data_IF_224077983922
#
_entry.id   IF_224077983922
#
_cell.length_a   1.000
_cell.length_b   1.000
_cell.length_c   1.000
_cell.angle_alpha   90.00
_cell.angle_beta   90.00
_cell.angle_gamma   90.00
#
_symmetry.space_group_name_H-M   'P 1'
#
loop_
_entity.id
_entity.type
_entity.pdbx_description
1 polymer ?
#
# COMPACT_ATOMS: atom_id res chain seq x y z
N UNK A 1 29.11 -6.45 -5.09
CA UNK A 1 28.19 -6.31 -6.93
C UNK A 1 27.79 -4.85 -7.48
N UNK A 2 28.08 -4.74 -8.40
CA UNK A 2 27.67 -3.53 -9.50
C UNK A 2 26.20 -3.08 -9.59
N UNK A 3 25.47 -2.70 -8.48
CA UNK A 3 23.77 -2.45 -8.91
C UNK A 3 23.24 -1.65 -9.82
N UNK A 4 23.06 -2.18 -11.05
CA UNK A 4 22.99 -1.16 -12.03
C UNK A 4 21.56 -0.42 -12.01
N UNK A 5 21.53 0.66 -12.49
CA UNK A 5 20.34 1.86 -12.50
C UNK A 5 19.22 1.18 -13.28
N UNK A 6 19.04 0.46 -13.71
CA UNK A 6 18.13 -0.51 -14.58
C UNK A 6 17.39 -1.53 -13.65
N UNK A 7 18.50 -1.74 -13.08
CA UNK A 7 17.64 -3.16 -11.71
C UNK A 7 16.96 -2.32 -10.47
N UNK A 8 17.34 -1.27 -10.07
CA UNK A 8 16.78 -0.56 -9.34
C UNK A 8 15.33 0.22 -9.45
N UNK A 9 15.35 0.74 -10.93
CA UNK A 9 14.10 1.31 -11.78
C UNK A 9 13.06 0.37 -11.59
N UNK A 10 13.60 -1.11 -11.91
CA UNK A 10 12.78 -2.69 -12.33
C UNK A 10 12.33 -2.79 -10.59
N UNK A 11 12.71 -2.84 -9.94
CA UNK A 11 12.31 -3.02 -8.61
C UNK A 11 11.47 -2.28 -8.11
N UNK A 12 11.75 -0.86 -8.51
CA UNK A 12 10.58 0.15 -8.18
C UNK A 12 9.23 0.33 -8.98
N UNK A 13 9.38 -0.20 -10.01
CA UNK A 13 8.26 -0.43 -10.86
C UNK A 13 7.32 -1.22 -10.41
N UNK A 14 7.71 -2.60 -9.64
CA UNK A 14 7.30 -3.83 -9.36
C UNK A 14 6.63 -3.80 -8.05
N UNK A 15 7.55 -2.54 -7.22
CA UNK A 15 7.07 -2.56 -5.82
C UNK A 15 6.30 -1.11 -5.41
N UNK A 16 6.58 0.00 -6.14
CA UNK A 16 6.12 1.34 -5.71
C UNK A 16 7.15 1.77 -4.53
N UNK A 17 8.23 1.49 -4.23
CA UNK A 17 9.14 1.65 -3.02
C UNK A 17 10.10 3.00 -3.51
N UNK A 18 10.76 3.60 -2.82
CA UNK A 18 11.61 5.12 -3.25
C UNK A 18 12.90 4.31 -3.75
N UNK A 19 13.44 5.41 -5.22
CA UNK A 19 14.89 4.81 -5.61
C UNK A 19 15.57 4.62 -4.59
N UNK A 20 16.17 5.38 -3.95
CA UNK A 20 17.41 4.91 -2.43
C UNK A 20 17.09 3.69 -2.01
N UNK A 21 15.46 3.31 -1.49
CA UNK A 21 15.12 1.96 -0.64
C UNK A 21 15.49 0.65 -1.39
N UNK A 22 14.87 1.04 -3.10
CA UNK A 22 15.29 -0.15 -3.90
C UNK A 22 17.01 -0.49 -4.15
N UNK A 23 17.33 0.57 -4.36
CA UNK A 23 19.02 0.90 -4.18
C UNK A 23 19.40 -0.31 -3.07
N UNK A 24 19.16 0.54 -2.21
CA UNK A 24 19.84 -0.21 -0.57
C UNK A 24 19.14 -2.21 -0.56
N UNK A 25 18.19 -2.05 -0.53
CA UNK A 25 17.43 -3.68 -0.52
C UNK A 25 18.46 -4.47 -1.46
N UNK A 26 18.30 -4.05 -2.86
CA UNK A 26 18.94 -4.68 -3.82
C UNK A 26 20.77 -4.77 -3.65
N UNK A 27 21.09 -3.67 -3.00
CA UNK A 27 22.81 -4.34 -2.48
C UNK A 27 22.54 -4.83 -0.99
N UNK A 28 22.10 -4.87 -0.35
CA UNK A 28 21.72 -5.69 1.16
C UNK A 28 20.93 -7.35 0.77
N UNK A 29 20.32 -7.67 -0.45
CA UNK A 29 19.95 -8.73 -1.33
C UNK A 29 21.35 -9.42 -1.91
N UNK A 30 22.37 -8.32 -2.31
CA UNK A 30 23.28 -8.79 -3.41
C UNK A 30 22.79 -8.98 -5.08
N UNK A 31 21.72 -8.31 -5.11
CA UNK A 31 21.32 -8.04 -6.46
C UNK A 31 20.15 -9.09 -6.72
N UNK A 32 19.37 -10.19 -5.77
CA UNK A 32 18.62 -10.69 -5.97
C UNK A 32 17.05 -10.28 -5.75
N UNK A 33 15.84 -10.08 -7.10
CA UNK A 33 15.39 -9.71 -6.82
C UNK A 33 14.17 -9.53 -5.93
N UNK A 34 13.89 -11.11 -5.75
CA UNK A 34 12.79 -11.56 -4.66
C UNK A 34 13.11 -11.66 -3.60
N UNK A 35 14.77 -11.36 -2.72
CA UNK A 35 14.92 -10.95 -1.83
C UNK A 35 15.04 -9.53 -1.47
N UNK A 36 15.23 -8.53 -2.70
CA UNK A 36 15.29 -7.67 -2.08
C UNK A 36 13.56 -6.72 -2.09
N UNK A 37 12.38 -7.32 -2.58
CA UNK A 37 11.18 -7.06 -2.57
C UNK A 37 10.88 -7.56 -1.33
N UNK A 38 11.51 -8.89 -0.57
CA UNK A 38 11.04 -9.23 0.83
C UNK A 38 11.60 -7.89 1.92
N UNK A 39 12.96 -7.64 1.44
CA UNK A 39 13.54 -6.40 2.43
C UNK A 39 12.42 -5.59 2.71
N UNK A 40 11.93 -4.80 1.10
CA UNK A 40 11.43 -3.95 1.54
C UNK A 40 9.64 -4.38 2.15
N UNK A 41 9.41 -5.23 1.70
CA UNK A 41 8.36 -5.21 2.39
C UNK A 41 8.34 -5.40 4.15
N UNK A 42 9.29 -5.76 4.41
CA UNK A 42 9.23 -5.81 6.16
C UNK A 42 10.43 -4.63 6.63
N UNK A 43 10.37 -3.88 5.57
CA UNK A 43 10.83 -2.94 5.94
C UNK A 43 9.67 -1.46 6.01
N UNK A 44 8.80 -1.83 4.91
CA UNK A 44 7.81 -1.11 4.94
C UNK A 44 6.91 -1.16 6.15
N UNK A 45 6.48 -2.83 6.80
CA UNK A 45 5.85 -2.71 8.30
C UNK A 45 6.26 -2.20 8.90
N UNK A 46 7.91 -2.23 9.19
CA UNK A 46 8.32 -1.08 10.02
C UNK A 46 7.82 0.50 10.22
N UNK A 47 7.70 0.97 8.73
CA UNK A 47 7.77 2.31 8.43
C UNK A 47 6.10 2.74 8.72
N UNK A 48 5.43 1.82 8.85
CA UNK A 48 3.57 1.53 9.03
C UNK A 48 3.78 1.83 10.40
N UNK A 49 4.57 1.05 10.99
CA UNK A 49 4.44 1.21 12.88
C UNK A 49 4.90 2.39 13.30
N UNK A 50 6.16 2.74 12.53
CA UNK A 50 6.48 4.42 13.45
C UNK A 50 5.48 5.07 12.87
N UNK A 51 4.36 4.97 12.08
CA UNK A 51 2.94 6.03 11.55
C UNK A 51 2.05 5.74 12.27
N UNK A 52 1.87 4.81 12.85
CA UNK A 52 0.74 4.38 13.22
C UNK A 52 0.15 5.43 13.92
N UNK A 53 1.28 6.16 15.13
CA UNK A 53 0.75 7.17 16.32
C UNK A 53 0.36 8.75 15.48
N UNK A 54 0.32 9.07 14.21
CA UNK A 54 0.38 9.84 13.54
C UNK A 54 -1.27 10.01 13.35
N UNK A 55 -1.75 11.75 13.41
CA UNK A 55 -3.07 11.81 13.30
C UNK A 55 -3.62 11.43 11.80
N UNK A 56 -4.59 11.06 11.77
CA UNK A 56 -5.55 10.67 10.23
C UNK A 56 -6.90 11.06 10.46
N UNK A 57 -6.94 11.99 10.22
CA UNK A 57 -8.29 12.66 10.46
C UNK A 57 -9.27 12.86 8.83
N UNK A 58 -8.48 12.34 8.03
CA UNK A 58 -8.83 12.78 6.79
C UNK A 58 -9.39 11.35 6.75
N UNK A 59 -9.95 10.82 5.32
CA UNK A 59 -10.38 9.52 4.62
C UNK A 59 -11.29 9.67 3.61
N UNK A 60 -11.74 8.54 3.40
CA UNK A 60 -13.28 7.48 2.80
C UNK A 60 -13.86 6.80 3.45
N UNK A 61 -15.66 7.63 3.41
CA UNK A 61 -16.83 6.20 3.79
C UNK A 61 -17.32 6.26 2.79
N UNK A 62 -17.55 4.84 2.67
CA UNK A 62 -17.84 4.33 1.38
C UNK A 62 -19.30 3.39 2.17
N UNK A 63 -20.46 2.90 1.35
CA UNK A 63 -21.26 2.26 2.23
C UNK A 63 -22.20 1.83 0.88
N UNK A 64 -22.62 -0.07 0.66
CA UNK A 64 -22.44 -0.64 -0.34
C UNK A 64 -23.98 -1.52 0.34
N UNK A 65 -24.52 -1.91 -0.24
CA UNK A 65 -25.64 -2.40 -0.05
C UNK A 65 -25.76 -4.15 -0.77
N UNK A 66 -25.67 -5.16 -0.71
CA UNK A 66 -25.85 -6.45 -0.75
C UNK A 66 -26.65 -6.79 -2.23
N UNK A 67 -26.61 -7.74 -2.98
CA UNK A 67 -27.19 -7.52 -4.77
C UNK A 67 -29.02 -8.19 -4.05
N UNK A 68 -29.02 -8.59 -3.24
CA UNK A 68 -30.25 -9.42 -2.65
C UNK A 68 -30.82 -8.94 -1.77
N UNK A 69 -30.23 -7.24 -1.39
CA UNK A 69 -30.92 -6.73 -0.48
C UNK A 69 -30.91 -7.05 1.16
N UNK A 70 -30.42 -7.70 1.69
CA UNK A 70 -30.39 -8.36 2.67
C UNK A 70 -29.50 -7.65 3.68
N UNK A 71 -28.12 -7.20 2.99
CA UNK A 71 -27.22 -6.70 3.88
C UNK A 71 -26.41 -5.71 3.55
N UNK A 72 -26.13 -5.06 4.70
CA UNK A 72 -25.29 -3.44 4.06
C UNK A 72 -24.15 -3.54 4.98
N UNK A 73 -23.31 -2.60 4.20
CA UNK A 73 -22.21 -2.59 5.19
C UNK A 73 -21.26 -0.78 4.81
N UNK A 74 -21.07 -0.56 5.64
CA UNK A 74 -20.33 1.04 5.51
C UNK A 74 -18.92 0.91 6.06
N UNK A 75 -18.29 1.65 5.89
CA UNK A 75 -16.31 1.16 5.85
C UNK A 75 -16.20 2.74 5.89
N UNK A 76 -15.27 3.43 7.12
CA UNK A 76 -14.17 4.33 7.19
C UNK A 76 -13.06 4.16 7.07
N UNK A 77 -11.91 4.62 6.45
CA UNK A 77 -10.60 4.62 5.94
C UNK A 77 -9.66 5.07 6.27
N UNK A 78 -9.40 5.74 6.96
CA UNK A 78 -8.59 7.33 7.25
C UNK A 78 -6.84 7.25 6.71
N UNK A 79 -7.02 8.47 6.44
CA UNK A 79 -5.79 8.74 6.18
C UNK A 79 -5.14 10.16 6.34
N UNK A 80 -3.87 10.58 6.28
CA UNK A 80 -3.34 11.81 7.05
C UNK A 80 -3.42 13.07 6.25
N UNK A 81 -4.17 12.71 4.98
CA UNK A 81 -4.20 13.93 4.07
C UNK A 81 -5.59 13.94 2.85
N UNK A 82 -6.35 14.89 2.45
CA UNK A 82 -6.93 15.18 1.52
C UNK A 82 -6.95 14.64 0.49
N UNK A 83 -5.62 14.81 0.02
CA UNK A 83 -5.11 14.79 -1.33
C UNK A 83 -4.65 12.88 -1.73
N UNK A 84 -4.64 12.39 -0.39
CA UNK A 84 -4.68 10.70 -0.34
C UNK A 84 -6.12 9.75 -0.53
N UNK A 85 -7.42 11.00 -0.07
CA UNK A 85 -8.42 10.54 0.60
C UNK A 85 -9.39 10.64 -0.89
N UNK A 86 -8.66 11.95 -1.68
CA UNK A 86 -9.64 12.31 -2.78
C UNK A 86 -8.72 11.13 -4.07
N UNK A 87 -8.01 10.43 -3.56
CA UNK A 87 -6.95 10.03 -4.68
C UNK A 87 -7.99 8.25 -5.36
N UNK A 88 -7.50 8.26 -6.69
CA UNK A 88 -8.68 6.68 -7.06
C UNK A 88 -8.32 5.67 -6.79
N UNK A 89 -6.56 5.58 -6.78
CA UNK A 89 -5.98 4.59 -5.81
C UNK A 89 -6.59 4.12 -4.60
N UNK A 90 -6.13 5.20 -3.64
CA UNK A 90 -7.00 4.67 -2.35
C UNK A 90 -8.52 4.73 -2.23
N UNK A 91 -9.16 5.00 -3.22
CA UNK A 91 -10.62 4.88 -3.34
C UNK A 91 -10.81 3.58 -3.24
N UNK A 92 -10.14 2.89 -4.45
CA UNK A 92 -10.24 1.98 -5.31
C UNK A 92 -9.76 0.83 -4.50
N UNK A 93 -8.91 0.70 -3.61
CA UNK A 93 -8.59 0.13 -2.36
C UNK A 93 -9.50 0.08 -1.06
N UNK A 94 -10.08 1.15 -0.90
CA UNK A 94 -11.22 1.13 0.48
C UNK A 94 -12.56 0.41 -0.10
N UNK A 95 -12.78 0.82 -1.86
CA UNK A 95 -13.77 -0.12 -2.31
C UNK A 95 -13.72 -1.76 -2.27
N UNK A 96 -12.52 -2.21 -2.25
CA UNK A 96 -12.09 -3.71 -2.74
C UNK A 96 -12.28 -4.44 -1.42
N UNK A 97 -12.20 -3.46 -0.34
CA UNK A 97 -12.58 -3.75 1.56
C UNK A 97 -13.48 -4.04 1.21
N UNK A 98 -14.60 -2.75 0.75
CA UNK A 98 -15.72 -3.07 1.05
C UNK A 98 -16.50 -4.21 0.48
N UNK A 99 -15.91 -4.39 -0.88
CA UNK A 99 -16.53 -5.42 -1.69
C UNK A 99 -16.52 -6.75 -0.85
N UNK A 100 -15.29 -7.04 -0.29
CA UNK A 100 -15.03 -8.20 0.37
C UNK A 100 -16.00 -8.43 1.58
N UNK A 101 -16.19 -7.17 2.09
CA UNK A 101 -17.39 -7.29 3.42
C UNK A 101 -18.63 -7.66 3.04
N UNK A 102 -18.83 -7.42 1.71
CA UNK A 102 -20.56 -7.46 1.37
C UNK A 102 -20.42 -8.88 0.44
N UNK A 103 -19.28 -9.14 0.54
CA UNK A 103 -19.34 -10.71 -0.58
C UNK A 103 -19.16 -12.01 0.63
N UNK A 104 -19.28 -11.89 1.78
CA UNK A 104 -18.92 -13.16 2.82
C UNK A 104 -19.92 -13.62 2.98
#
# INVERSE_FOLDING_TARGET
MKITAQQVNELRKRTGAGMMDCKKALVESEGDMDKAIDILRKKGQKIAAKRADRAADEGVVLAKVSDDKTFAATIMINCETDFVAKNNDFIAFVQSVLDLAINN
#
